data_IF_887875073443
#
_entry.id   IF_887875073443
#
_cell.length_a   1.000
_cell.length_b   1.000
_cell.length_c   1.000
_cell.angle_alpha   90.00
_cell.angle_beta   90.00
_cell.angle_gamma   90.00
#
_symmetry.space_group_name_H-M   'P 1'
#
loop_
_entity.id
_entity.type
_entity.pdbx_description
1 polymer ?
#
# COMPACT_ATOMS: atom_id res chain seq x y z
N UNK A 1 43.09 -8.95 26.62
CA UNK A 1 42.37 -7.28 26.76
C UNK A 1 42.49 -7.06 25.32
N UNK A 2 43.02 -6.50 24.61
CA UNK A 2 42.97 -6.22 23.08
C UNK A 2 41.78 -7.01 22.49
N UNK A 3 42.05 -8.16 22.05
CA UNK A 3 41.13 -9.15 21.27
C UNK A 3 39.70 -9.09 22.39
N UNK A 4 39.26 -9.08 23.76
CA UNK A 4 37.75 -8.59 24.03
C UNK A 4 37.76 -7.05 23.97
N UNK A 5 38.50 -5.89 23.56
CA UNK A 5 37.77 -4.86 22.98
C UNK A 5 37.29 -4.77 22.15
N UNK A 6 37.99 -5.55 20.91
CA UNK A 6 37.97 -5.69 19.72
C UNK A 6 37.00 -6.75 19.30
N UNK A 7 36.42 -7.69 20.04
CA UNK A 7 35.34 -8.29 19.93
C UNK A 7 33.75 -7.39 20.23
N UNK A 8 34.32 -6.91 20.78
CA UNK A 8 32.94 -5.83 21.47
C UNK A 8 32.91 -4.50 20.26
N UNK A 9 34.36 -4.27 19.99
CA UNK A 9 33.26 -3.13 18.98
C UNK A 9 33.08 -3.79 17.53
N UNK A 10 33.42 -4.64 17.19
CA UNK A 10 32.90 -5.91 16.33
C UNK A 10 31.52 -5.99 16.71
N UNK A 11 30.93 -6.43 17.78
CA UNK A 11 29.99 -6.95 17.95
C UNK A 11 28.98 -5.33 17.93
N UNK A 12 29.42 -4.18 18.17
CA UNK A 12 28.35 -3.04 18.01
C UNK A 12 28.93 -2.21 16.54
N UNK A 13 29.44 -2.90 16.14
CA UNK A 13 29.11 -2.59 14.55
C UNK A 13 28.08 -3.37 14.00
N UNK A 14 27.71 -4.50 13.83
CA UNK A 14 27.29 -5.64 13.66
C UNK A 14 25.70 -4.65 14.02
N UNK A 15 25.11 -3.97 15.26
CA UNK A 15 24.36 -3.96 15.39
C UNK A 15 23.45 -2.62 14.61
N UNK A 16 24.77 -2.03 13.90
CA UNK A 16 24.31 -0.55 13.31
C UNK A 16 23.64 -1.26 11.75
N UNK A 17 23.90 -2.07 11.73
CA UNK A 17 23.18 -2.99 10.11
C UNK A 17 22.32 -3.07 10.17
N UNK A 18 21.12 -3.03 11.03
CA UNK A 18 19.71 -3.89 10.76
C UNK A 18 19.34 -2.15 9.92
N UNK A 19 18.42 -3.60 8.61
CA UNK A 19 17.37 -1.78 7.94
C UNK A 19 17.04 -1.76 8.86
N UNK A 20 16.57 -0.38 9.35
CA UNK A 20 15.30 0.47 9.79
C UNK A 20 14.20 0.76 8.50
N UNK A 21 13.15 0.36 8.42
CA UNK A 21 12.21 0.45 7.82
C UNK A 21 11.87 1.96 7.90
N UNK A 22 11.75 2.91 6.81
CA UNK A 22 11.79 4.03 7.19
C UNK A 22 10.18 4.50 6.96
N UNK A 23 9.61 4.60 8.22
CA UNK A 23 8.27 5.11 8.42
C UNK A 23 7.59 6.34 7.72
N UNK A 24 7.25 6.62 6.84
CA UNK A 24 6.96 8.29 6.15
C UNK A 24 5.85 9.05 6.84
N UNK A 25 5.26 8.39 7.98
CA UNK A 25 4.44 9.14 8.76
C UNK A 25 4.94 9.81 10.10
N UNK A 26 4.25 10.78 10.20
CA UNK A 26 4.56 11.99 11.65
C UNK A 26 4.68 11.32 12.66
N UNK A 27 5.16 11.70 14.03
CA UNK A 27 5.12 11.42 15.19
C UNK A 27 3.60 10.43 15.61
N UNK A 28 2.93 11.02 14.77
CA UNK A 28 1.81 10.39 15.47
C UNK A 28 0.77 9.55 14.46
N UNK A 29 1.92 9.22 13.66
CA UNK A 29 1.19 7.73 12.21
C UNK A 29 0.38 8.96 11.50
N UNK A 30 0.60 9.96 11.21
CA UNK A 30 -0.15 10.67 10.56
C UNK A 30 0.71 10.79 9.01
N UNK A 31 -0.14 10.92 8.01
CA UNK A 31 0.54 10.79 6.45
C UNK A 31 -0.33 12.33 5.54
N UNK A 32 -0.05 13.21 5.08
CA UNK A 32 -0.53 13.82 4.19
C UNK A 32 -1.19 12.68 2.77
N UNK A 33 -2.41 12.99 3.02
CA UNK A 33 -3.01 12.42 1.61
C UNK A 33 -3.30 13.37 0.50
N UNK A 34 -2.55 13.08 -0.80
CA UNK A 34 -3.17 13.95 -1.57
C UNK A 34 -4.46 13.31 -3.13
N UNK A 35 -4.91 14.48 -3.73
CA UNK A 35 -5.92 14.00 -4.44
C UNK A 35 -7.12 12.89 -4.29
N UNK A 36 -7.39 12.65 -4.84
CA UNK A 36 -8.73 11.52 -4.32
C UNK A 36 -8.94 10.77 -3.07
N UNK A 37 -8.35 10.06 -2.71
CA UNK A 37 -7.70 9.46 -1.34
C UNK A 37 -8.00 10.50 0.44
N UNK A 38 -8.60 11.52 0.12
CA UNK A 38 -8.61 12.66 0.71
C UNK A 38 -10.20 13.02 0.85
N UNK A 39 -10.81 12.06 -0.24
CA UNK A 39 -12.54 12.26 -0.53
C UNK A 39 -12.92 11.19 0.51
N UNK A 40 -14.00 11.05 1.11
CA UNK A 40 -14.55 9.84 1.99
C UNK A 40 -15.35 9.00 0.67
N UNK A 41 -15.29 7.70 1.33
CA UNK A 41 -16.28 6.32 0.78
C UNK A 41 -17.27 6.59 -0.17
N UNK A 42 -18.00 7.59 0.60
CA UNK A 42 -19.65 8.22 0.04
C UNK A 42 -19.19 8.55 -1.41
N UNK A 43 -18.44 10.21 -1.17
CA UNK A 43 -17.76 10.15 -2.41
C UNK A 43 -17.75 9.88 -3.57
N UNK A 44 -16.83 8.52 -3.21
CA UNK A 44 -16.03 7.83 -3.98
C UNK A 44 -17.38 6.82 -4.73
N UNK A 45 -18.03 6.51 -4.20
CA UNK A 45 -19.49 5.29 -4.47
C UNK A 45 -20.62 6.78 -5.11
N UNK A 46 -20.73 7.73 -4.68
CA UNK A 46 -21.45 8.99 -5.73
C UNK A 46 -20.63 9.19 -7.11
N UNK A 47 -19.61 9.01 -7.06
CA UNK A 47 -18.49 8.92 -8.35
C UNK A 47 -18.75 8.30 -9.19
N UNK A 48 -19.08 7.26 -8.94
CA UNK A 48 -19.43 5.79 -10.19
C UNK A 48 -20.66 6.28 -11.08
N UNK A 49 -20.27 5.92 -12.44
CA UNK A 49 -20.79 6.53 -13.58
C UNK A 49 -21.17 8.19 -13.41
N UNK A 50 -20.53 8.78 -13.25
CA UNK A 50 -20.16 10.08 -13.71
C UNK A 50 -18.31 10.36 -13.77
N UNK A 51 -18.23 11.65 -14.35
CA UNK A 51 -17.14 11.64 -15.09
C UNK A 51 -15.68 12.01 -13.83
N UNK A 52 -16.40 12.17 -12.62
CA UNK A 52 -15.72 12.01 -11.64
C UNK A 52 -14.81 10.41 -10.94
N UNK A 53 -15.74 9.87 -12.10
CA UNK A 53 -15.22 7.84 -11.87
C UNK A 53 -13.83 7.93 -12.12
N UNK A 54 -13.16 8.35 -13.14
CA UNK A 54 -11.41 8.70 -14.10
C UNK A 54 -10.66 9.23 -12.77
N UNK A 55 -11.15 9.98 -11.76
CA UNK A 55 -10.17 10.44 -10.87
C UNK A 55 -9.83 10.09 -9.98
N UNK A 56 -10.65 9.13 -9.30
CA UNK A 56 -10.81 8.05 -8.40
C UNK A 56 -9.82 6.64 -8.83
N UNK A 57 -10.55 6.08 -10.19
CA UNK A 57 -9.41 5.16 -11.02
C UNK A 57 -7.98 5.62 -10.95
N UNK A 58 -7.22 6.76 -11.24
CA UNK A 58 -5.90 7.24 -11.85
C UNK A 58 -5.73 7.31 -9.96
N UNK A 59 -6.31 7.70 -8.86
CA UNK A 59 -5.66 7.43 -7.69
C UNK A 59 -5.37 6.34 -7.19
N UNK A 60 -6.44 5.09 -7.48
CA UNK A 60 -6.43 3.69 -6.88
C UNK A 60 -5.10 3.16 -7.93
N UNK A 61 -5.38 3.23 -9.45
CA UNK A 61 -3.55 3.09 -10.09
C UNK A 61 -2.49 3.26 -9.70
N UNK A 62 -2.73 4.39 -9.00
CA UNK A 62 -1.63 5.17 -8.70
C UNK A 62 -0.99 4.93 -7.06
N UNK A 63 -2.29 4.62 -6.12
CA UNK A 63 -2.08 4.17 -4.70
C UNK A 63 -1.14 2.36 -5.19
N UNK A 64 -1.72 1.33 -5.80
CA UNK A 64 -1.87 0.39 -5.87
C UNK A 64 -0.35 0.21 -6.57
N UNK A 65 0.20 0.77 -7.25
CA UNK A 65 1.66 1.15 -7.80
C UNK A 65 2.36 1.45 -6.92
N UNK A 66 2.57 2.48 -5.86
CA UNK A 66 3.72 2.42 -5.38
C UNK A 66 3.24 1.65 -4.00
N UNK A 67 2.42 0.73 -3.99
CA UNK A 67 2.72 -0.44 -2.79
C UNK A 67 3.67 -1.47 -3.83
N UNK A 68 3.27 -1.60 -5.07
CA UNK A 68 3.56 -2.59 -5.64
C UNK A 68 5.38 -2.36 -5.64
N UNK A 69 5.55 -1.26 -5.57
CA UNK A 69 7.23 -0.96 -5.48
C UNK A 69 7.80 -1.26 -4.16
N UNK A 70 7.26 -0.90 -2.92
CA UNK A 70 7.25 -0.40 -1.76
C UNK A 70 6.76 -1.75 -1.12
N UNK A 71 6.33 -2.82 -1.26
CA UNK A 71 5.86 -3.92 -0.86
C UNK A 71 7.10 -4.96 -0.70
N UNK A 72 7.88 -5.73 0.18
CA UNK A 72 8.94 -6.72 -0.26
C UNK A 72 8.14 -7.90 -1.01
N UNK A 73 9.09 -8.41 -1.99
CA UNK A 73 8.43 -9.88 -2.99
C UNK A 73 6.62 -9.62 -3.33
N UNK A 74 6.85 -8.41 -4.00
CA UNK A 74 5.26 -8.06 -4.37
C UNK A 74 5.50 -7.33 -5.79
N UNK A 75 5.10 -8.37 -6.79
CA UNK A 75 4.68 -8.02 -8.39
C UNK A 75 3.47 -7.26 -8.49
N UNK A 76 2.85 -7.86 -7.80
CA UNK A 76 0.82 -7.25 -7.65
C UNK A 76 0.04 -7.46 -6.53
N UNK A 77 -0.01 -5.89 -5.80
CA UNK A 77 -0.96 -6.39 -4.52
C UNK A 77 -2.10 -7.02 -4.66
N UNK A 78 -3.29 -6.39 -5.55
CA UNK A 78 -4.14 -6.87 -5.55
C UNK A 78 -4.49 -8.04 -6.00
N UNK A 79 -2.87 -9.44 -6.22
CA UNK A 79 -3.30 -10.66 -6.25
C UNK A 79 -3.46 -10.65 -8.03
N UNK A 80 -4.54 -11.19 -8.09
CA UNK A 80 -5.36 -11.67 -9.55
C UNK A 80 -6.13 -10.69 -9.88
N UNK A 81 -7.21 -9.84 -9.12
CA UNK A 81 -7.91 -9.07 -9.71
C UNK A 81 -7.46 -8.15 -10.48
N UNK A 82 -8.29 -8.17 -11.31
CA UNK A 82 -8.28 -6.60 -12.35
C UNK A 82 -9.20 -5.48 -11.75
N UNK A 83 -8.88 -4.19 -12.59
CA UNK A 83 -9.38 -3.01 -11.85
C UNK A 83 -10.85 -2.97 -11.83
N UNK A 84 -11.83 -3.84 -12.58
CA UNK A 84 -13.24 -3.74 -12.15
C UNK A 84 -13.76 -4.82 -11.41
N UNK A 85 -12.54 -5.76 -10.53
CA UNK A 85 -13.13 -6.25 -9.50
C UNK A 85 -12.43 -5.77 -8.24
N UNK A 86 -11.74 -4.85 -8.31
CA UNK A 86 -11.48 -4.21 -7.10
C UNK A 86 -11.94 -2.97 -7.02
N UNK A 87 -12.86 -2.32 -8.25
CA UNK A 87 -13.70 -1.64 -8.04
C UNK A 87 -15.10 -1.90 -7.02
N UNK A 88 -15.29 -3.23 -8.38
CA UNK A 88 -16.50 -3.65 -7.15
C UNK A 88 -15.94 -3.80 -5.70
N UNK A 89 -15.09 -4.38 -5.22
CA UNK A 89 -14.78 -5.10 -3.85
C UNK A 89 -14.72 -3.20 -3.38
N UNK A 90 -14.37 -2.14 -3.57
CA UNK A 90 -14.51 -1.02 -2.91
C UNK A 90 -15.85 -0.10 -2.91
N UNK A 91 -16.28 -0.70 -3.70
CA UNK A 91 -17.49 -0.36 -3.95
C UNK A 91 -18.86 -0.87 -2.52
N UNK A 92 -18.64 -2.18 -2.48
CA UNK A 92 -18.91 -3.28 -1.28
C UNK A 92 -18.47 -2.89 -0.09
N UNK A 93 -17.46 -2.22 0.18
CA UNK A 93 -16.29 -1.75 1.25
C UNK A 93 -17.01 -0.23 1.59
N UNK A 94 -17.10 0.51 0.74
CA UNK A 94 -16.82 1.70 0.66
C UNK A 94 -18.79 2.52 1.33
N UNK A 95 -19.69 1.25 0.73
CA UNK A 95 -21.43 1.02 0.91
C UNK A 95 -21.86 1.15 2.62
N UNK A 96 -20.33 0.26 3.23
CA UNK A 96 -20.63 -0.64 4.42
C UNK A 96 -19.97 0.58 5.14
N UNK A 97 -18.87 1.05 5.06
CA UNK A 97 -18.07 2.25 5.71
C UNK A 97 -17.87 3.80 4.47
N UNK A 98 -19.24 4.35 4.57
CA UNK A 98 -19.38 5.60 3.75
C UNK A 98 -18.81 7.06 4.26
N UNK A 99 -18.04 7.19 5.75
CA UNK A 99 -17.32 8.33 6.16
C UNK A 99 -16.01 8.00 5.66
N UNK A 100 -15.32 7.17 6.30
CA UNK A 100 -13.98 6.95 6.16
C UNK A 100 -13.43 7.54 4.63
N UNK A 101 -12.30 7.91 5.00
CA UNK A 101 -11.68 8.73 4.05
C UNK A 101 -11.45 7.67 2.58
N UNK A 102 -11.08 7.69 1.47
CA UNK A 102 -10.96 6.84 0.77
C UNK A 102 -9.61 5.96 0.87
N UNK A 103 -9.12 7.02 0.42
CA UNK A 103 -7.07 5.99 1.15
C UNK A 103 -7.37 5.11 2.00
N UNK A 104 -7.83 5.15 3.55
CA UNK A 104 -8.42 4.41 4.06
C UNK A 104 -8.70 2.81 3.49
N UNK A 105 -9.74 2.85 2.82
CA UNK A 105 -10.36 2.10 2.00
C UNK A 105 -8.99 0.93 1.03
N UNK A 106 -8.55 1.82 0.73
CA UNK A 106 -7.33 1.21 -0.32
C UNK A 106 -5.88 0.39 1.08
N UNK A 107 -5.79 1.26 1.75
CA UNK A 107 -5.09 0.22 2.71
C UNK A 107 -5.73 -0.82 3.44
N UNK A 108 -6.90 -0.93 3.34
CA UNK A 108 -7.99 -2.06 4.39
C UNK A 108 -7.71 -3.06 2.99
N UNK A 109 -8.19 -2.60 1.85
CA UNK A 109 -7.75 -3.32 0.61
C UNK A 109 -6.75 -4.51 0.66
N UNK A 110 -5.90 -3.32 0.94
CA UNK A 110 -4.16 -4.29 0.65
C UNK A 110 -4.32 -5.09 1.77
N UNK A 111 -4.58 -5.03 3.23
CA UNK A 111 -4.45 -5.63 4.31
C UNK A 111 -5.45 -6.93 3.97
N UNK A 112 -6.04 -6.77 3.50
CA UNK A 112 -7.24 -8.15 3.27
C UNK A 112 -6.70 -8.78 2.36
N UNK A 113 -5.94 -8.22 0.96
CA UNK A 113 -5.55 -9.24 0.57
C UNK A 113 -3.94 -9.61 0.10
N UNK A 114 -3.07 -8.98 0.90
CA UNK A 114 -2.00 -9.28 1.27
C UNK A 114 -1.10 -10.42 0.50
N UNK A 115 -2.05 -11.60 1.74
CA UNK A 115 -1.41 -13.16 1.45
C UNK A 115 -1.75 -13.68 0.44
N UNK A 116 -2.72 -13.02 -0.69
CA UNK A 116 -2.86 -13.61 -2.00
C UNK A 116 -2.38 -12.52 -3.22
N UNK A 117 -1.10 -11.74 -2.62
CA UNK A 117 -0.58 -11.02 -3.65
C UNK A 117 0.34 -11.84 -4.50
N UNK A 118 0.49 -11.31 -5.60
CA UNK A 118 1.40 -12.12 -6.90
C UNK A 118 2.65 -11.79 -6.49
N UNK A 119 3.62 -12.35 -5.83
CA UNK A 119 4.86 -12.41 -5.62
C UNK A 119 5.67 -12.19 -6.66
N UNK A 120 5.75 -12.93 -7.86
CA UNK A 120 6.61 -12.68 -9.13
C UNK A 120 5.96 -12.64 -10.04
N UNK A 121 6.40 -11.80 -11.50
CA UNK A 121 5.72 -11.18 -12.23
C UNK A 121 5.25 -13.11 -13.23
N UNK A 122 4.44 -12.93 -13.65
CA UNK A 122 4.17 -14.54 -14.84
C UNK A 122 4.77 -14.51 -15.45
N UNK A 123 5.19 -15.60 -15.91
CA UNK A 123 6.65 -15.94 -17.13
C UNK A 123 6.68 -15.34 -18.43
N UNK A 124 5.16 -15.17 -18.86
CA UNK A 124 5.27 -14.18 -19.96
C UNK A 124 5.67 -12.56 -19.70
N UNK A 125 5.56 -12.18 -18.93
CA UNK A 125 6.53 -11.08 -18.41
C UNK A 125 7.52 -10.42 -17.74
N UNK A 126 8.30 -11.72 -17.54
CA UNK A 126 9.66 -11.53 -16.88
C UNK A 126 10.72 -11.17 -17.91
N UNK A 127 10.92 -9.98 -17.71
CA UNK A 127 11.84 -9.06 -18.11
C UNK A 127 13.77 -9.59 -17.92
#
# INVERSE_FOLDING_TARGET
MKNLSSMILLALTCVTMIPVSSQAADNNGHFAIWGKGNKSCHNYNISRNTDEEQRFKDYIMGYLTAFNVQMPETYRISGNMNLDEILTWLDDYCQLKPIIAFEQSLADFIIENHDERMQRSPSKYRR
#
